data_IF_598151228808
#
_entry.id   IF_598151228808
#
_cell.length_a   1.000
_cell.length_b   1.000
_cell.length_c   1.000
_cell.angle_alpha   90.00
_cell.angle_beta   90.00
_cell.angle_gamma   90.00
#
_symmetry.space_group_name_H-M   'P 1'
#
loop_
_entity.id
_entity.type
_entity.pdbx_description
1 polymer ?
#
# COMPACT_ATOMS: atom_id res chain seq x y z
N UNK A 1 -9.37 -8.16 3.38
CA UNK A 1 -8.26 -7.58 4.23
C UNK A 1 -7.48 -8.50 3.85
N UNK A 2 -6.29 -7.93 3.62
CA UNK A 2 -4.94 -8.74 3.06
C UNK A 2 -4.15 -8.07 3.74
N UNK A 3 -2.63 -8.60 4.05
CA UNK A 3 -1.30 -8.17 4.80
C UNK A 3 -0.06 -8.34 3.84
N UNK A 4 0.95 -7.73 3.83
CA UNK A 4 2.18 -7.59 3.17
C UNK A 4 3.13 -7.04 3.96
N UNK A 5 4.20 -6.19 2.95
CA UNK A 5 4.99 -5.67 2.80
C UNK A 5 5.30 -3.95 2.59
N UNK A 6 5.07 -3.46 3.69
CA UNK A 6 5.24 -2.15 2.77
C UNK A 6 6.63 -1.39 2.70
N UNK A 7 7.20 -0.66 1.50
CA UNK A 7 8.26 -0.02 2.18
C UNK A 7 7.99 1.19 1.60
N UNK A 8 8.22 2.39 2.15
CA UNK A 8 7.94 3.59 2.42
C UNK A 8 9.56 4.63 2.44
N UNK A 9 9.33 5.58 1.33
CA UNK A 9 10.20 6.11 0.92
C UNK A 9 10.21 7.99 1.15
N UNK A 10 10.87 8.49 2.01
CA UNK A 10 10.65 9.44 2.48
C UNK A 10 11.84 10.38 0.93
N UNK A 11 10.66 10.52 0.36
CA UNK A 11 11.22 11.65 -1.12
C UNK A 11 12.44 12.11 -0.80
N UNK A 12 12.59 13.22 0.50
CA UNK A 12 13.65 14.20 0.44
C UNK A 12 15.08 14.14 1.13
N UNK A 13 14.68 12.89 1.88
CA UNK A 13 15.53 12.17 2.98
C UNK A 13 16.29 10.95 1.98
N UNK A 14 15.51 9.89 1.12
CA UNK A 14 15.48 8.95 0.67
C UNK A 14 15.96 7.87 1.09
N UNK A 15 15.62 8.09 2.46
CA UNK A 15 15.69 6.99 3.62
C UNK A 15 14.31 6.35 3.53
N UNK A 16 14.83 4.52 3.41
CA UNK A 16 13.57 3.65 3.09
C UNK A 16 13.09 2.89 4.50
N UNK A 17 11.95 2.52 4.27
CA UNK A 17 11.87 2.40 5.87
C UNK A 17 10.58 0.79 5.32
N UNK A 18 10.96 -0.08 5.65
CA UNK A 18 9.84 -1.41 5.96
C UNK A 18 8.78 -1.70 7.14
N UNK A 19 7.82 -2.15 6.71
CA UNK A 19 6.43 -2.00 7.56
C UNK A 19 6.04 -3.34 7.10
N UNK A 20 5.93 -4.43 8.06
CA UNK A 20 4.39 -5.62 7.96
C UNK A 20 2.98 -4.62 8.20
N UNK A 21 2.46 -4.94 6.98
CA UNK A 21 0.88 -4.03 7.12
C UNK A 21 -0.04 -4.55 7.13
N UNK A 22 -1.67 -4.58 7.43
CA UNK A 22 -2.53 -5.20 6.90
C UNK A 22 -3.27 -4.34 6.28
N UNK A 23 -3.95 -4.33 5.23
CA UNK A 23 -4.60 -3.51 4.15
C UNK A 23 -6.01 -4.34 3.98
N UNK A 24 -7.14 -2.98 4.12
CA UNK A 24 -8.46 -3.21 4.06
C UNK A 24 -8.90 -2.02 2.95
N UNK A 25 -9.77 -2.32 2.13
CA UNK A 25 -10.38 -1.56 1.39
C UNK A 25 -11.79 -1.06 1.97
N UNK A 26 -12.11 -0.08 1.93
CA UNK A 26 -13.12 1.15 2.44
C UNK A 26 -13.72 1.77 1.29
N UNK A 27 -14.43 1.45 0.63
CA UNK A 27 -15.36 2.15 -0.56
C UNK A 27 -14.01 1.93 -1.69
N UNK A 28 -13.85 3.68 -1.66
CA UNK A 28 -12.88 3.71 -3.09
C UNK A 28 -11.35 4.12 -2.13
N UNK A 29 -11.16 3.89 -0.69
CA UNK A 29 -9.86 3.90 -0.74
C UNK A 29 -9.21 2.60 0.93
N UNK A 30 -8.44 2.73 0.89
CA UNK A 30 -7.42 1.86 1.48
C UNK A 30 -6.46 2.46 2.48
N UNK A 31 -7.38 1.79 3.96
CA UNK A 31 -6.66 1.72 5.07
C UNK A 31 -5.62 0.74 5.33
N UNK A 32 -4.58 1.41 5.84
CA UNK A 32 -3.02 0.57 5.69
C UNK A 32 -2.49 0.90 7.34
N UNK A 33 -2.04 -0.38 7.75
CA UNK A 33 -1.81 0.02 9.02
C UNK A 33 -0.93 -1.59 9.46
N UNK A 34 0.31 -0.81 10.32
CA UNK A 34 1.32 -1.77 10.77
C UNK A 34 0.42 -2.68 11.32
N UNK A 35 1.22 -4.10 11.06
CA UNK A 35 0.57 -4.80 12.13
C UNK A 35 1.78 -4.92 13.48
N UNK A 36 2.76 -4.09 13.32
CA UNK A 36 3.70 -3.97 14.17
C UNK A 36 3.40 -3.24 15.41
N UNK A 37 3.67 -3.45 17.07
CA UNK A 37 3.53 -2.32 17.66
C UNK A 37 4.19 -1.35 17.85
N UNK A 38 5.64 -1.89 17.62
CA UNK A 38 6.90 -0.64 18.10
C UNK A 38 7.28 0.13 17.20
N UNK A 39 6.08 -0.51 15.67
CA UNK A 39 6.69 0.83 14.29
C UNK A 39 5.13 0.88 14.18
N UNK A 40 4.45 2.20 14.79
CA UNK A 40 3.04 2.78 14.22
C UNK A 40 2.91 3.26 12.96
N UNK A 41 2.27 2.98 12.37
CA UNK A 41 1.72 3.15 10.86
C UNK A 41 0.12 2.90 10.74
N UNK A 42 -0.58 4.29 9.82
CA UNK A 42 -1.57 4.30 9.97
C UNK A 42 -1.98 5.15 8.70
N UNK A 43 -2.10 4.87 7.61
CA UNK A 43 -2.11 5.68 5.70
C UNK A 43 -3.48 5.12 5.58
N UNK A 44 -4.29 6.25 4.70
CA UNK A 44 -5.22 6.23 4.21
C UNK A 44 -4.84 6.53 2.65
N UNK A 45 -5.37 5.54 1.65
CA UNK A 45 -5.03 5.98 0.34
C UNK A 45 -6.29 6.16 -0.54
N UNK A 46 -6.58 6.59 -1.42
CA UNK A 46 -7.08 6.88 -2.56
C UNK A 46 -6.90 5.51 -3.44
N UNK A 47 -7.52 4.48 -3.91
CA UNK A 47 -7.42 3.87 -5.04
C UNK A 47 -7.07 4.39 -6.24
N UNK A 48 -7.75 5.10 -6.65
CA UNK A 48 -7.15 6.40 -7.62
C UNK A 48 -5.88 6.44 -7.75
N UNK A 49 -5.28 6.81 -6.71
CA UNK A 49 -4.00 7.37 -6.44
C UNK A 49 -2.64 6.13 -6.53
N UNK A 50 -3.71 4.79 -6.43
CA UNK A 50 -2.74 3.99 -6.20
C UNK A 50 -2.53 3.21 -7.79
N UNK A 51 -1.27 3.07 -8.35
CA UNK A 51 -0.39 2.53 -9.52
C UNK A 51 -0.36 1.17 -8.94
N UNK A 52 -0.81 0.80 -10.04
CA UNK A 52 -0.64 -1.03 -9.58
C UNK A 52 -0.27 -1.35 -10.91
N UNK A 53 1.13 -2.38 -10.92
CA UNK A 53 1.77 -2.73 -11.76
C UNK A 53 1.35 -4.13 -11.46
N UNK A 54 2.57 -5.19 -12.62
CA UNK A 54 2.22 -6.57 -12.81
C UNK A 54 2.45 -6.77 -11.45
N UNK A 55 3.76 -6.52 -10.60
CA UNK A 55 4.75 -7.09 -9.48
C UNK A 55 4.50 -6.39 -8.51
N UNK A 56 4.35 -5.18 -8.36
CA UNK A 56 3.93 -4.34 -7.08
C UNK A 56 2.72 -3.18 -7.88
N UNK A 57 2.68 -2.06 -6.26
CA UNK A 57 2.07 -1.60 -6.25
C UNK A 57 2.78 0.10 -5.49
N UNK A 58 2.34 1.26 -5.80
CA UNK A 58 2.90 2.27 -5.47
C UNK A 58 1.57 3.44 -5.01
N UNK A 59 2.27 3.91 -4.54
CA UNK A 59 1.29 5.50 -3.93
C UNK A 59 1.90 6.21 -3.36
N UNK A 60 2.02 7.57 -4.23
CA UNK A 60 2.43 8.66 -3.30
C UNK A 60 1.84 9.32 -2.91
N UNK A 61 2.16 9.92 -1.43
CA UNK A 61 1.54 10.82 -0.40
C UNK A 61 2.25 11.53 0.68
N UNK A 62 1.78 12.97 0.54
CA UNK A 62 2.74 14.12 1.52
C UNK A 62 4.51 13.37 1.59
N UNK A 63 4.74 13.98 0.22
CA UNK A 63 6.70 13.63 -0.21
C UNK A 63 7.14 12.29 0.89
N UNK A 64 6.51 11.13 0.57
CA UNK A 64 6.69 9.78 0.97
C UNK A 64 5.79 9.35 -0.30
N UNK A 65 6.74 7.99 -1.00
CA UNK A 65 6.79 7.49 -1.78
C UNK A 65 6.11 5.89 -0.45
N UNK A 66 5.33 4.87 -1.04
CA UNK A 66 4.99 3.64 -0.83
C UNK A 66 4.66 2.23 -1.82
N UNK A 67 5.17 2.07 -1.70
CA UNK A 67 5.54 0.45 -2.42
C UNK A 67 5.09 -0.95 -1.31
N UNK A 68 4.36 -1.08 -2.60
CA UNK A 68 3.83 -2.77 -1.66
C UNK A 68 4.61 -3.71 -1.98
N UNK A 69 5.57 -4.22 -1.80
CA UNK A 69 6.19 -5.59 -2.31
C UNK A 69 5.24 -6.84 -1.59
N UNK A 70 5.12 -7.27 -2.33
CA UNK A 70 4.61 -8.96 -2.02
C UNK A 70 4.62 -9.87 -3.11
N UNK A 71 6.08 -10.61 -2.30
CA UNK A 71 7.16 -11.69 -2.58
C UNK A 71 5.58 -13.11 -2.94
N UNK A 72 4.18 -12.94 -2.20
CA UNK A 72 3.52 -14.23 -2.33
C UNK A 72 2.62 -13.65 -3.49
N UNK A 73 2.74 -12.71 -4.15
CA UNK A 73 1.95 -12.50 -5.35
C UNK A 73 0.43 -11.89 -4.66
N UNK A 74 -0.72 -12.35 -3.69
CA UNK A 74 -1.97 -11.84 -3.10
C UNK A 74 -2.26 -10.72 -2.74
N UNK A 75 -1.53 -10.19 -2.43
CA UNK A 75 -1.68 -8.45 -1.56
C UNK A 75 -2.23 -7.38 -3.20
N UNK A 76 -0.95 -8.05 -4.15
CA UNK A 76 -0.81 -7.08 -5.37
C UNK A 76 -2.01 -7.74 -6.18
N UNK A 77 -2.51 -8.60 -6.27
CA UNK A 77 -3.22 -9.54 -7.37
C UNK A 77 -4.69 -8.72 -6.94
N UNK A 78 -5.03 -8.71 -5.00
CA UNK A 78 -5.89 -7.89 -4.68
C UNK A 78 -6.76 -6.78 -4.84
N UNK A 79 -5.18 -6.16 -4.71
CA UNK A 79 -5.14 -4.20 -4.68
C UNK A 79 -5.59 -4.27 -6.63
N UNK A 80 -5.06 -4.90 -7.50
CA UNK A 80 -5.80 -5.56 -8.60
C UNK A 80 -6.99 -5.16 -9.18
N UNK A 81 -7.60 -6.43 -8.45
CA UNK A 81 -9.03 -6.53 -8.35
C UNK A 81 -9.85 -5.77 -7.97
N UNK A 82 -9.17 -4.98 -7.04
CA UNK A 82 -10.15 -3.81 -5.97
C UNK A 82 -10.10 -2.40 -6.96
N UNK A 83 -8.50 -2.26 -7.71
CA UNK A 83 -9.00 -1.38 -8.37
C UNK A 83 -10.42 -0.93 -9.67
N UNK A 84 -9.78 -2.53 -10.35
CA UNK A 84 -10.73 -2.59 -11.62
C UNK A 84 -12.34 -2.51 -10.98
N UNK A 85 -12.61 -3.12 -9.58
CA UNK A 85 -14.32 -3.07 -9.33
C UNK A 85 -14.34 -1.39 -9.19
N UNK A 86 -13.65 -0.55 -9.34
CA UNK A 86 -14.18 1.06 -9.55
C UNK A 86 -14.29 1.12 -10.70
N UNK A 87 -14.17 0.85 -11.71
CA UNK A 87 -14.30 1.14 -13.03
C UNK A 87 -15.45 0.52 -13.84
N UNK A 88 -16.64 0.21 -12.93
CA UNK A 88 -17.59 -0.42 -13.59
C UNK A 88 -18.87 0.04 -12.61
#
# INVERSE_FOLDING_TARGET
METGILKQIDLKTRFAQYFFVAVERQADQLKIWSTQAFKPLMLTVNMHDLQVHQEHAEAALANKKYEFNDNTGGLISQLATWQQAMTY
#
